data_IF_314157267826
#
_entry.id   IF_314157267826
#
_cell.length_a   1.000
_cell.length_b   1.000
_cell.length_c   1.000
_cell.angle_alpha   90.00
_cell.angle_beta   90.00
_cell.angle_gamma   90.00
#
_symmetry.space_group_name_H-M   'P 1'
#
loop_
_entity.id
_entity.type
_entity.pdbx_description
1 polymer ?
#
# COMPACT_ATOMS: atom_id res chain seq x y z
N UNK A 1 53.75 -5.71 -18.66
CA UNK A 1 52.65 -4.70 -18.43
C UNK A 1 51.23 -5.47 -18.08
N UNK A 2 51.24 -5.64 -16.84
CA UNK A 2 49.51 -6.42 -16.87
C UNK A 2 49.11 -5.13 -16.11
N UNK A 3 47.83 -5.29 -17.20
CA UNK A 3 46.47 -4.23 -16.93
C UNK A 3 45.60 -5.09 -16.00
N UNK A 4 45.38 -4.47 -14.75
CA UNK A 4 44.67 -4.71 -13.80
C UNK A 4 43.25 -4.22 -14.21
N UNK A 5 42.43 -4.99 -14.98
CA UNK A 5 40.83 -4.16 -14.96
C UNK A 5 40.71 -5.05 -13.55
N UNK A 6 40.46 -4.23 -12.60
CA UNK A 6 39.37 -3.99 -11.54
C UNK A 6 38.08 -3.65 -12.47
N UNK A 7 36.82 -4.70 -12.59
CA UNK A 7 35.71 -4.93 -12.77
C UNK A 7 35.33 -3.77 -11.54
N UNK A 8 34.82 -3.04 -11.07
CA UNK A 8 33.88 -2.35 -10.04
C UNK A 8 32.42 -2.42 -10.44
N UNK A 9 32.25 -3.76 -9.96
CA UNK A 9 30.57 -3.93 -10.24
C UNK A 9 30.09 -2.92 -9.33
N UNK A 10 29.21 -2.00 -9.92
CA UNK A 10 28.63 -0.86 -9.11
C UNK A 10 27.13 -1.50 -9.07
N UNK A 11 27.44 -2.14 -7.15
CA UNK A 11 26.52 -2.52 -6.86
C UNK A 11 25.37 -1.69 -6.72
N UNK A 12 24.47 -2.17 -7.74
CA UNK A 12 23.19 -1.15 -7.67
C UNK A 12 22.41 -1.15 -6.49
N UNK A 13 22.64 0.52 -6.58
CA UNK A 13 21.83 0.95 -5.62
C UNK A 13 20.34 0.29 -5.29
N UNK A 14 19.87 -0.36 -3.74
CA UNK A 14 18.89 -0.61 -3.39
C UNK A 14 17.54 0.17 -3.49
N UNK A 15 16.59 0.02 -4.00
CA UNK A 15 15.46 0.77 -4.38
C UNK A 15 14.89 0.89 -2.88
N UNK A 16 14.47 1.41 -2.32
CA UNK A 16 14.03 2.13 -1.45
C UNK A 16 12.17 2.54 -1.45
N UNK A 17 11.69 1.70 -0.18
CA UNK A 17 10.36 1.30 -0.26
C UNK A 17 9.63 1.87 1.15
N UNK A 18 8.74 2.64 1.14
CA UNK A 18 7.93 3.50 2.02
C UNK A 18 6.76 2.44 2.29
N UNK A 19 6.80 2.00 2.96
CA UNK A 19 4.45 0.93 3.61
C UNK A 19 3.94 1.78 4.71
N UNK A 20 3.07 2.19 4.22
CA UNK A 20 2.16 2.17 5.49
C UNK A 20 1.20 1.19 5.79
N UNK A 21 0.68 1.16 7.49
CA UNK A 21 -0.03 -0.01 8.07
C UNK A 21 0.78 -1.00 8.09
N UNK A 22 2.19 -0.48 7.95
CA UNK A 22 2.75 -2.36 7.42
C UNK A 22 3.11 -2.91 9.06
N UNK A 23 3.00 -2.73 10.22
CA UNK A 23 3.03 -3.38 10.95
C UNK A 23 2.38 -4.93 11.59
N UNK A 24 1.48 -5.34 10.27
CA UNK A 24 0.68 -5.96 10.55
C UNK A 24 -0.33 -6.73 9.22
N UNK A 25 -0.67 -7.52 8.97
CA UNK A 25 -1.80 -8.29 7.56
C UNK A 25 -0.75 -7.99 6.45
N UNK A 26 -1.46 -7.02 5.59
CA UNK A 26 -1.31 -7.23 4.09
C UNK A 26 0.02 -6.17 4.13
N UNK A 27 0.31 -4.96 4.82
CA UNK A 27 1.13 -4.38 4.74
C UNK A 27 2.48 -4.84 5.19
N UNK A 28 2.18 -6.06 6.37
CA UNK A 28 3.29 -6.98 6.93
C UNK A 28 3.96 -7.44 5.59
N UNK A 29 3.08 -8.22 4.95
CA UNK A 29 3.66 -9.40 3.75
C UNK A 29 4.09 -8.74 2.55
N UNK A 30 3.21 -7.33 2.24
CA UNK A 30 4.00 -6.32 0.88
C UNK A 30 5.59 -5.91 1.83
N UNK A 31 5.81 -5.61 2.97
CA UNK A 31 7.34 -5.03 3.66
C UNK A 31 8.13 -6.71 3.07
N UNK A 32 7.52 -7.66 3.65
CA UNK A 32 8.58 -8.83 3.79
C UNK A 32 8.62 -9.28 2.24
N UNK A 33 7.65 -8.91 1.08
CA UNK A 33 7.65 -9.53 -0.15
C UNK A 33 9.11 -8.53 -0.71
N UNK A 34 8.74 -7.21 -0.50
CA UNK A 34 10.03 -6.38 -1.19
C UNK A 34 11.27 -6.11 -1.10
N UNK A 35 10.98 -6.97 0.59
CA UNK A 35 12.92 -7.28 1.52
C UNK A 35 13.36 -8.10 0.40
N UNK A 36 12.42 -9.50 0.95
CA UNK A 36 13.15 -10.45 -0.43
C UNK A 36 13.76 -10.26 -1.54
N UNK A 37 12.76 -9.33 -2.41
CA UNK A 37 13.23 -8.93 -3.52
C UNK A 37 15.08 -7.77 -3.61
N UNK A 38 15.03 -7.47 -1.97
CA UNK A 38 16.20 -6.75 -2.34
C UNK A 38 16.12 -5.31 -2.30
N UNK A 39 14.89 -4.99 -1.55
CA UNK A 39 14.40 -3.60 -1.10
C UNK A 39 14.96 -3.48 -0.15
N UNK A 40 15.55 -1.90 0.32
CA UNK A 40 14.86 -1.54 1.63
C UNK A 40 13.89 -0.51 2.07
N UNK A 41 13.42 -1.69 3.17
CA UNK A 41 11.80 -1.61 3.45
C UNK A 41 11.73 -0.46 4.86
N UNK A 42 10.82 0.77 4.63
CA UNK A 42 10.29 1.52 5.49
C UNK A 42 9.54 1.59 5.92
N UNK A 43 9.25 1.01 7.26
CA UNK A 43 8.12 -0.01 7.78
C UNK A 43 7.33 1.39 8.50
N UNK A 44 5.77 2.02 8.32
CA UNK A 44 5.28 3.02 8.57
C UNK A 44 3.96 2.61 9.45
N UNK A 45 4.46 2.67 10.32
CA UNK A 45 2.64 1.80 11.67
C UNK A 45 2.72 3.04 12.65
N UNK A 46 1.28 3.39 13.12
CA UNK A 46 1.03 4.03 14.46
C UNK A 46 1.40 2.95 15.74
N UNK A 47 1.55 1.88 15.18
CA UNK A 47 2.00 0.73 16.33
C UNK A 47 3.25 0.36 16.39
N UNK A 48 4.18 1.23 17.08
CA UNK A 48 5.75 1.20 16.37
C UNK A 48 6.54 -0.82 17.01
N UNK A 49 5.63 -0.89 18.26
CA UNK A 49 6.28 -2.13 18.46
C UNK A 49 6.19 -3.11 17.29
N UNK A 50 4.80 -2.95 16.36
CA UNK A 50 4.11 -3.79 15.12
C UNK A 50 5.38 -3.49 14.31
N UNK A 51 5.77 -2.33 14.02
CA UNK A 51 6.51 -1.88 13.10
C UNK A 51 7.68 -2.41 13.11
N UNK A 52 8.52 -2.49 14.70
CA UNK A 52 9.97 -3.27 14.87
C UNK A 52 9.73 -4.28 15.00
N UNK A 53 8.87 -5.32 15.45
CA UNK A 53 8.48 -6.37 14.91
C UNK A 53 8.88 -7.20 13.58
N UNK A 54 8.19 -6.18 12.45
CA UNK A 54 8.75 -6.34 11.15
C UNK A 54 10.16 -6.56 10.59
N UNK A 55 10.45 -4.99 11.24
CA UNK A 55 11.54 -4.67 11.22
C UNK A 55 12.80 -6.03 11.69
N UNK A 56 12.34 -6.60 12.77
CA UNK A 56 13.12 -7.60 12.81
C UNK A 56 13.50 -8.38 12.39
N UNK A 57 11.90 -9.03 11.59
CA UNK A 57 11.82 -10.41 11.28
C UNK A 57 12.30 -9.97 9.66
N UNK A 58 12.87 -8.84 9.06
CA UNK A 58 13.53 -8.55 7.76
C UNK A 58 14.63 -8.70 8.01
N UNK A 59 15.52 -7.86 8.95
CA UNK A 59 16.96 -8.24 9.54
C UNK A 59 17.40 -9.60 9.54
N UNK A 60 16.54 -10.33 10.53
CA UNK A 60 17.39 -11.31 10.83
C UNK A 60 17.18 -12.35 9.35
N UNK A 61 16.55 -12.23 7.88
CA UNK A 61 16.44 -12.71 7.04
C UNK A 61 17.60 -11.79 5.94
N UNK A 62 18.55 -11.29 6.42
CA UNK A 62 19.88 -10.32 6.10
C UNK A 62 18.72 -9.62 4.99
N UNK A 63 17.31 -8.73 5.44
CA UNK A 63 17.01 -7.53 4.48
C UNK A 63 17.48 -6.42 5.12
N UNK A 64 16.80 -5.11 4.82
CA UNK A 64 17.20 -4.23 5.01
C UNK A 64 16.02 -3.33 5.50
N UNK A 65 15.74 -2.62 6.93
CA UNK A 65 14.30 -2.62 7.60
C UNK A 65 14.81 -1.69 8.11
N UNK A 66 13.87 -0.04 7.97
CA UNK A 66 13.61 0.92 8.70
C UNK A 66 12.09 0.83 9.92
N UNK A 67 11.68 0.89 10.75
CA UNK A 67 10.38 1.14 11.34
C UNK A 67 10.30 2.63 11.61
N UNK A 68 9.45 3.26 11.45
CA UNK A 68 9.16 4.62 11.71
C UNK A 68 7.50 4.57 12.19
N UNK A 69 7.60 5.27 13.69
CA UNK A 69 5.99 5.47 13.89
C UNK A 69 5.25 6.83 13.24
N UNK A 70 4.63 6.54 12.72
CA UNK A 70 3.82 7.08 11.98
C UNK A 70 1.76 6.74 11.71
N UNK A 71 1.23 8.22 12.50
CA UNK A 71 -0.21 7.92 12.49
C UNK A 71 -0.52 8.99 10.91
N UNK A 72 -1.02 8.16 10.41
CA UNK A 72 -1.58 8.41 8.44
C UNK A 72 -2.59 9.73 8.55
N UNK A 73 -2.65 10.29 9.81
CA UNK A 73 -4.18 10.68 9.70
C UNK A 73 -2.85 12.11 10.43
N UNK A 74 -1.77 12.13 10.59
CA UNK A 74 -0.79 13.25 11.63
C UNK A 74 -0.12 14.00 10.61
N UNK A 75 -0.14 15.28 10.15
CA UNK A 75 0.84 15.54 8.83
C UNK A 75 2.35 15.53 9.18
N UNK A 76 2.72 16.16 10.63
CA UNK A 76 3.92 15.84 11.32
C UNK A 76 4.48 14.84 11.62
N UNK A 77 3.80 13.63 11.34
CA UNK A 77 4.33 11.92 11.35
C UNK A 77 4.74 11.92 9.79
N UNK A 78 4.00 12.45 8.89
CA UNK A 78 3.86 12.00 7.46
C UNK A 78 5.35 12.86 7.24
N UNK A 79 5.20 13.95 7.56
CA UNK A 79 6.50 14.82 6.99
C UNK A 79 7.84 13.90 7.84
N UNK A 80 7.72 13.76 9.01
CA UNK A 80 8.74 12.87 9.82
C UNK A 80 9.17 11.82 9.16
N UNK A 81 8.26 10.92 8.67
CA UNK A 81 8.44 9.63 7.77
C UNK A 81 9.56 9.79 6.85
N UNK A 82 8.88 10.53 5.70
CA UNK A 82 9.38 11.19 4.54
C UNK A 82 10.70 11.68 4.95
N UNK A 83 11.00 12.97 5.75
CA UNK A 83 12.55 13.57 5.75
C UNK A 83 13.37 12.45 6.68
N UNK A 84 12.84 11.21 7.57
CA UNK A 84 13.41 10.36 8.10
C UNK A 84 14.14 9.22 6.71
N UNK A 85 13.31 8.98 6.02
CA UNK A 85 13.57 8.35 4.80
C UNK A 85 14.89 8.49 4.03
N UNK A 86 14.23 10.11 3.72
CA UNK A 86 15.21 10.63 2.70
C UNK A 86 16.64 10.91 3.01
N UNK A 87 16.69 11.22 4.59
CA UNK A 87 18.07 11.39 5.34
C UNK A 87 19.17 10.51 5.35
N UNK A 88 18.16 9.16 5.62
CA UNK A 88 18.68 7.39 5.81
C UNK A 88 19.28 7.24 4.76
N UNK A 89 18.29 7.17 3.38
CA UNK A 89 19.07 6.70 2.29
C UNK A 89 18.78 7.38 0.99
N UNK A 90 18.51 8.84 1.06
CA UNK A 90 19.04 9.74 0.12
C UNK A 90 17.75 9.48 -1.20
N UNK A 91 16.84 8.32 -0.61
CA UNK A 91 15.93 8.51 -2.31
C UNK A 91 14.69 7.38 -1.87
N UNK A 92 13.65 7.68 -2.76
CA UNK A 92 12.14 7.22 -2.41
C UNK A 92 11.83 6.45 -4.27
N UNK A 93 12.16 5.16 -4.03
CA UNK A 93 11.31 4.50 -5.36
C UNK A 93 10.16 4.07 -5.12
N UNK A 94 9.64 3.68 -4.10
CA UNK A 94 8.06 3.07 -4.34
C UNK A 94 7.53 3.17 -2.62
N UNK A 95 6.18 3.92 -2.77
CA UNK A 95 5.59 4.35 -2.28
C UNK A 95 4.07 3.06 -2.00
N UNK A 96 3.89 2.40 -0.78
CA UNK A 96 2.65 1.68 -0.72
C UNK A 96 1.11 2.67 0.05
N UNK A 97 0.73 3.04 -0.38
CA UNK A 97 -0.68 3.39 0.74
C UNK A 97 -1.85 2.28 0.78
N UNK A 98 -1.18 1.91 2.32
CA UNK A 98 -1.65 0.41 2.70
C UNK A 98 -2.56 0.92 3.81
N UNK A 99 -2.08 1.72 4.64
CA UNK A 99 -2.94 1.65 5.87
C UNK A 99 -4.50 2.33 5.50
N UNK A 100 -5.41 1.66 6.35
CA UNK A 100 -6.71 2.06 5.98
C UNK A 100 -7.61 1.24 7.06
N UNK A 101 -8.49 1.41 7.31
CA UNK A 101 -9.78 1.43 7.90
C UNK A 101 -11.16 0.96 7.13
N UNK A 102 -11.75 0.26 8.12
CA UNK A 102 -13.44 -0.43 7.47
C UNK A 102 -14.23 0.87 7.85
N UNK A 103 -13.93 1.27 9.00
CA UNK A 103 -15.16 1.95 9.46
C UNK A 103 -16.16 1.32 9.59
N UNK A 104 -16.97 1.50 10.58
CA UNK A 104 -19.09 1.05 10.59
C UNK A 104 -19.83 0.07 9.82
N UNK A 105 -20.10 -0.75 9.98
CA UNK A 105 -20.94 -1.81 9.69
C UNK A 105 -22.41 -0.96 9.94
N UNK A 106 -23.02 -0.48 9.08
CA UNK A 106 -24.57 -0.06 8.84
C UNK A 106 -25.09 0.73 8.59
N UNK A 107 -26.62 0.72 8.12
CA UNK A 107 -27.45 1.40 7.36
C UNK A 107 -26.92 3.24 7.21
N UNK A 108 -27.10 3.57 5.92
CA UNK A 108 -26.01 4.72 5.85
C UNK A 108 -26.69 6.00 6.53
N UNK A 109 -28.17 6.07 7.01
CA UNK A 109 -28.61 6.80 7.61
C UNK A 109 -28.71 7.03 8.88
N UNK A 110 -27.97 5.88 9.56
CA UNK A 110 -27.19 5.44 11.20
C UNK A 110 -26.08 5.80 11.20
N UNK A 111 -25.23 6.78 10.32
CA UNK A 111 -23.94 6.96 10.02
C UNK A 111 -23.97 8.82 10.58
N UNK A 112 -22.74 8.94 11.05
CA UNK A 112 -22.15 10.21 11.71
C UNK A 112 -21.62 10.19 10.53
N UNK A 113 -21.32 12.25 10.81
CA UNK A 113 -20.49 13.36 10.06
C UNK A 113 -18.98 12.73 11.13
N UNK A 114 -18.79 12.32 12.02
CA UNK A 114 -17.28 12.09 12.60
C UNK A 114 -16.95 10.48 11.84
N UNK A 115 -17.94 9.49 12.15
CA UNK A 115 -17.55 8.45 11.35
C UNK A 115 -17.14 8.32 9.98
N UNK A 116 -18.11 9.39 9.13
CA UNK A 116 -17.54 9.62 7.48
C UNK A 116 -16.34 10.39 7.27
N UNK A 117 -15.95 11.31 8.76
CA UNK A 117 -14.26 12.25 8.22
C UNK A 117 -13.83 11.19 9.18
N UNK A 118 -13.63 10.54 9.76
CA UNK A 118 -12.26 9.56 10.16
C UNK A 118 -12.10 8.75 8.93
N UNK A 119 -13.14 7.81 8.64
CA UNK A 119 -12.49 6.92 7.26
C UNK A 119 -11.76 7.95 6.22
N UNK A 120 -12.75 8.85 5.61
CA UNK A 120 -11.63 9.64 4.80
C UNK A 120 -10.66 10.26 4.88
N UNK A 121 -10.62 10.71 6.35
CA UNK A 121 -9.18 10.97 6.89
C UNK A 121 -7.80 9.76 6.53
N UNK A 122 -8.35 8.28 7.10
CA UNK A 122 -7.29 7.18 6.82
C UNK A 122 -7.66 7.26 5.80
N UNK A 123 -8.16 6.05 4.79
CA UNK A 123 -8.42 6.14 3.46
C UNK A 123 -8.11 7.00 2.34
N UNK A 124 -8.45 8.31 2.42
CA UNK A 124 -8.27 9.15 1.28
C UNK A 124 -7.46 9.98 1.43
N UNK A 125 -7.82 11.13 2.95
CA UNK A 125 -6.76 12.10 2.88
C UNK A 125 -5.56 12.03 3.29
N UNK A 126 -5.13 10.73 3.95
CA UNK A 126 -3.37 10.43 4.21
C UNK A 126 -2.79 10.25 2.97
N UNK A 127 -3.75 9.66 2.08
CA UNK A 127 -3.42 9.27 0.74
C UNK A 127 -2.28 10.19 -0.19
N UNK A 128 -3.65 11.27 0.22
CA UNK A 128 -3.15 12.33 -0.81
C UNK A 128 -1.73 13.58 -0.14
N UNK A 129 -2.02 13.49 1.20
CA UNK A 129 -0.69 13.99 2.21
C UNK A 129 0.67 13.28 1.57
N UNK A 130 0.40 11.88 2.20
CA UNK A 130 1.78 11.53 1.79
C UNK A 130 2.05 11.30 1.08
N UNK A 131 1.25 10.94 -0.44
CA UNK A 131 1.75 11.36 -1.73
C UNK A 131 2.57 12.20 -2.41
N UNK A 132 1.67 13.47 -1.96
CA UNK A 132 2.38 15.18 -2.27
C UNK A 132 3.69 15.37 -1.52
N UNK A 133 4.03 14.38 -0.58
CA UNK A 133 5.64 14.84 0.25
C UNK A 133 6.06 13.94 -0.45
N UNK A 134 6.12 12.72 -0.78
CA UNK A 134 6.85 11.75 -1.48
C UNK A 134 7.11 12.34 -3.00
N UNK A 135 6.47 12.68 -4.05
CA UNK A 135 6.50 12.81 -4.88
C UNK A 135 7.78 13.78 -5.47
N UNK A 136 7.81 14.94 -4.92
CA UNK A 136 8.51 15.67 -5.54
C UNK A 136 10.00 15.38 -5.26
N UNK A 137 10.30 13.94 -4.49
CA UNK A 137 11.36 13.70 -4.22
C UNK A 137 11.68 12.35 -5.37
N UNK A 138 10.69 11.59 -6.09
CA UNK A 138 10.51 10.50 -7.63
C UNK A 138 10.74 11.31 -8.42
N UNK A 139 9.93 12.94 -8.78
CA UNK A 139 10.47 13.47 -9.35
C UNK A 139 11.82 14.05 -9.33
N UNK A 140 12.80 14.27 -8.56
CA UNK A 140 13.78 14.83 -8.52
C UNK A 140 14.84 13.71 -9.40
N UNK A 141 14.02 12.36 -9.06
CA UNK A 141 15.11 11.27 -8.75
C UNK A 141 14.40 10.98 -11.07
N UNK A 142 13.56 11.43 -11.47
CA UNK A 142 13.07 11.02 -12.65
C UNK A 142 12.57 9.62 -12.81
N UNK A 143 12.24 9.23 -11.52
CA UNK A 143 11.70 7.63 -11.52
C UNK A 143 10.71 7.35 -10.10
N UNK A 144 9.82 6.56 -10.05
CA UNK A 144 8.98 6.13 -8.86
C UNK A 144 8.04 5.06 -9.54
N UNK A 145 7.74 4.49 -7.85
CA UNK A 145 6.31 3.37 -8.41
C UNK A 145 5.04 3.92 -7.11
N UNK A 146 4.31 3.74 -7.62
CA UNK A 146 2.99 3.95 -6.31
C UNK A 146 1.66 3.16 -6.59
N UNK A 147 1.75 2.16 -5.24
CA UNK A 147 0.71 1.51 -5.03
C UNK A 147 -0.45 1.92 -4.32
N UNK A 148 -1.40 1.98 -4.76
CA UNK A 148 -2.72 2.26 -3.15
C UNK A 148 -3.44 1.13 -2.80
N UNK A 149 -3.58 0.62 -1.73
CA UNK A 149 -4.80 -0.18 -1.46
C UNK A 149 -5.81 -0.15 -1.28
N UNK A 150 -7.05 0.07 -3.06
CA UNK A 150 -8.26 0.19 -2.94
C UNK A 150 -9.27 -1.38 -2.26
N UNK A 151 -10.34 -1.74 -2.88
CA UNK A 151 -10.74 -2.42 -2.61
C UNK A 151 -11.96 -2.90 -3.67
N UNK A 152 -12.52 -4.14 -3.97
CA UNK A 152 -13.53 -4.48 -4.62
C UNK A 152 -14.89 -3.85 -4.22
N UNK A 153 -15.15 -3.87 -2.80
CA UNK A 153 -16.21 -2.55 -2.21
C UNK A 153 -15.92 -1.10 -3.06
N UNK A 154 -14.83 -0.60 -3.73
CA UNK A 154 -14.97 0.27 -4.08
C UNK A 154 -15.41 0.90 -5.19
N UNK A 155 -15.92 -0.70 -6.00
CA UNK A 155 -16.48 -1.28 -7.66
C UNK A 155 -17.66 -1.86 -6.76
N UNK A 156 -18.20 -2.75 -6.05
CA UNK A 156 -19.51 -3.12 -5.96
C UNK A 156 -20.41 -2.19 -4.87
N UNK A 157 -19.86 -1.43 -4.13
CA UNK A 157 -20.78 -0.87 -3.35
C UNK A 157 -21.27 -1.51 -2.29
N UNK A 158 -21.21 -2.26 -1.26
CA UNK A 158 -21.63 -3.62 -0.50
C UNK A 158 -22.67 -2.81 0.55
N UNK A 159 -23.63 -3.38 0.17
CA UNK A 159 -24.64 -2.87 1.40
C UNK A 159 -23.81 -2.63 3.10
N UNK A 160 -24.41 -1.45 3.76
CA UNK A 160 -24.21 -1.61 5.02
C UNK A 160 -22.66 -0.63 5.06
N UNK A 161 -21.90 -0.70 4.23
CA UNK A 161 -20.44 -0.62 3.95
C UNK A 161 -20.19 0.85 2.57
N UNK A 162 -21.23 2.09 3.01
CA UNK A 162 -21.11 3.15 2.05
C UNK A 162 -19.76 4.19 2.43
N UNK A 163 -19.86 4.30 3.40
CA UNK A 163 -18.76 5.13 3.71
C UNK A 163 -17.34 4.58 3.46
N UNK A 164 -16.98 3.40 3.77
CA UNK A 164 -16.18 2.66 3.00
C UNK A 164 -15.39 2.45 1.86
N UNK A 165 -16.97 2.08 0.97
CA UNK A 165 -17.35 1.49 -0.43
C UNK A 165 -16.39 3.52 -1.14
N UNK A 166 -17.49 4.38 -0.65
CA UNK A 166 -16.86 5.85 -1.14
C UNK A 166 -15.44 6.40 -1.56
N UNK A 167 -14.65 5.98 0.06
CA UNK A 167 -13.42 5.80 0.02
C UNK A 167 -12.80 5.50 -0.79
N UNK A 168 -12.71 3.80 -0.97
CA UNK A 168 -12.19 2.56 -1.78
C UNK A 168 -12.44 3.34 -3.63
N UNK A 169 -13.17 3.41 -3.53
CA UNK A 169 -13.85 4.52 -5.08
C UNK A 169 -12.63 5.52 -5.26
N UNK A 170 -13.00 6.36 -4.25
CA UNK A 170 -11.92 7.38 -4.67
C UNK A 170 -10.25 7.26 -4.76
N UNK A 171 -9.78 5.94 -3.97
CA UNK A 171 -8.56 5.46 -4.32
C UNK A 171 -8.19 5.04 -6.19
N UNK A 172 -9.58 4.50 -6.20
CA UNK A 172 -9.53 4.20 -7.83
C UNK A 172 -9.44 5.84 -8.72
N UNK A 173 -10.47 6.68 -8.30
CA UNK A 173 -10.31 7.55 -9.02
C UNK A 173 -9.13 8.25 -8.93
N UNK A 174 -8.64 8.53 -7.80
CA UNK A 174 -7.61 9.68 -8.29
C UNK A 174 -5.95 8.76 -8.79
N UNK A 175 -6.08 7.34 -8.56
CA UNK A 175 -4.89 6.42 -8.95
C UNK A 175 -4.77 6.75 -10.77
N UNK A 176 -6.21 6.91 -11.54
CA UNK A 176 -5.97 6.95 -12.90
C UNK A 176 -6.09 8.60 -13.09
N UNK A 177 -6.07 9.49 -12.47
CA UNK A 177 -5.89 11.36 -12.46
C UNK A 177 -4.28 11.46 -12.19
N UNK A 178 -3.91 10.59 -11.09
CA UNK A 178 -2.45 10.62 -10.80
C UNK A 178 -1.35 10.06 -11.92
N UNK A 179 -1.68 9.03 -12.20
CA UNK A 179 -1.07 8.23 -13.49
C UNK A 179 -1.14 9.62 -14.69
N UNK A 180 -1.34 10.28 -15.09
CA UNK A 180 -1.40 10.95 -16.26
C UNK A 180 -0.51 12.15 -15.69
N UNK A 181 -0.81 12.51 -14.78
CA UNK A 181 -0.13 13.84 -14.15
C UNK A 181 1.66 13.33 -13.77
N UNK A 182 2.00 12.38 -13.24
CA UNK A 182 3.00 11.57 -12.56
C UNK A 182 3.90 10.96 -14.22
N UNK A 183 3.59 10.69 -15.21
CA UNK A 183 4.13 9.59 -15.66
C UNK A 183 5.37 11.02 -16.71
N UNK A 184 4.85 11.96 -16.98
CA UNK A 184 6.20 13.03 -17.38
C UNK A 184 6.88 12.97 -16.74
N UNK A 185 7.01 13.10 -15.56
CA UNK A 185 8.58 12.79 -14.43
C UNK A 185 8.64 11.27 -13.94
N UNK A 186 8.71 10.16 -15.16
CA UNK A 186 9.10 9.11 -14.54
C UNK A 186 8.31 8.11 -13.53
N UNK A 187 6.99 8.54 -13.23
CA UNK A 187 6.29 7.81 -11.81
C UNK A 187 5.02 7.23 -12.27
N UNK A 188 4.99 5.98 -11.88
CA UNK A 188 3.71 4.99 -12.48
C UNK A 188 2.85 4.79 -11.05
N UNK A 189 1.93 5.15 -11.41
CA UNK A 189 0.59 4.85 -10.23
C UNK A 189 -0.46 3.93 -10.39
N UNK A 190 -0.24 2.92 -10.01
CA UNK A 190 -1.67 2.00 -9.75
C UNK A 190 -2.16 1.73 -8.24
N UNK A 191 -3.37 1.00 -8.45
CA UNK A 191 -3.97 0.27 -7.14
C UNK A 191 -4.04 -1.22 -7.46
N UNK A 192 -4.78 -1.82 -6.20
CA UNK A 192 -4.99 -3.08 -6.13
C UNK A 192 -6.14 -3.06 -5.52
N UNK A 193 -7.34 -3.96 -6.08
CA UNK A 193 -8.79 -4.28 -5.62
C UNK A 193 -9.45 -5.53 -5.10
N UNK A 194 -8.15 -6.13 -3.96
CA UNK A 194 -8.34 -7.50 -2.94
C UNK A 194 -9.98 -7.18 -2.83
N UNK A 195 -10.24 -8.97 -3.21
CA UNK A 195 -11.85 -9.26 -1.88
C UNK A 195 -11.21 -9.46 -0.75
N UNK A 196 -12.23 -9.93 0.07
CA UNK A 196 -12.11 -9.89 1.35
C UNK A 196 -10.68 -11.12 1.73
N UNK A 197 -10.01 -10.67 2.14
CA UNK A 197 -8.71 -11.17 3.07
C UNK A 197 -8.27 -11.76 3.97
N UNK A 198 -8.39 -13.20 3.84
CA UNK A 198 -7.87 -13.84 5.08
C UNK A 198 -7.05 -13.51 6.41
N UNK A 199 -7.19 -12.96 7.97
CA UNK A 199 -6.22 -12.97 8.78
C UNK A 199 -5.93 -11.95 8.74
N UNK A 200 -6.83 -10.40 8.09
CA UNK A 200 -6.28 -9.20 8.78
C UNK A 200 -7.02 -8.73 10.08
N UNK A 201 -6.80 -7.71 10.49
CA UNK A 201 -7.35 -7.28 11.43
C UNK A 201 -8.60 -6.51 11.49
N UNK A 202 -8.86 -6.02 10.21
CA UNK A 202 -10.47 -5.75 9.79
C UNK A 202 -11.28 -6.57 9.54
N UNK A 203 -10.57 -8.21 8.88
CA UNK A 203 -11.68 -9.14 8.96
C UNK A 203 -11.99 -9.61 10.48
N UNK A 204 -11.38 -9.02 11.36
CA UNK A 204 -11.79 -9.02 13.15
C UNK A 204 -12.87 -8.46 12.94
N UNK A 205 -12.96 -7.45 12.32
CA UNK A 205 -14.27 -6.36 13.07
C UNK A 205 -14.81 -6.70 12.40
N UNK A 206 -15.25 -7.77 11.23
CA UNK A 206 -16.65 -8.02 10.90
C UNK A 206 -17.67 -8.89 11.34
N UNK A 207 -18.39 -8.96 11.38
CA UNK A 207 -19.75 -9.58 11.46
C UNK A 207 -19.27 -11.35 10.92
N UNK A 208 -19.48 -12.60 11.55
CA UNK A 208 -19.26 -13.71 10.84
C UNK A 208 -19.95 -14.25 9.89
N UNK A 209 -21.31 -13.10 9.65
CA UNK A 209 -22.02 -13.80 8.34
C UNK A 209 -21.20 -12.96 7.20
N UNK A 210 -21.03 -12.11 7.16
CA UNK A 210 -20.61 -11.44 6.30
C UNK A 210 -19.21 -11.82 5.43
N UNK A 211 -18.33 -12.38 6.46
CA UNK A 211 -17.31 -12.87 6.02
C UNK A 211 -17.56 -14.33 5.09
N UNK A 212 -18.43 -15.33 5.82
CA UNK A 212 -18.94 -16.74 5.18
C UNK A 212 -19.90 -15.95 3.92
N UNK A 213 -20.51 -15.29 3.60
CA UNK A 213 -21.52 -15.07 2.32
C UNK A 213 -20.59 -13.85 1.46
N UNK A 214 -19.12 -13.66 2.00
CA UNK A 214 -18.31 -12.89 1.08
C UNK A 214 -17.56 -14.34 0.35
N UNK A 215 -17.13 -14.85 0.98
CA UNK A 215 -16.34 -16.22 0.69
C UNK A 215 -17.20 -17.27 -0.45
N UNK A 216 -18.75 -16.75 -0.02
CA UNK A 216 -19.56 -17.64 -1.13
C UNK A 216 -19.53 -17.05 -2.87
N UNK A 217 -19.55 -15.12 -2.59
CA UNK A 217 -19.40 -14.62 -3.77
C UNK A 217 -18.24 -14.79 -4.90
N UNK A 218 -17.07 -15.39 -3.67
CA UNK A 218 -15.84 -15.16 -4.51
C UNK A 218 -16.22 -16.73 -5.68
N UNK A 219 -15.75 -16.59 -6.75
CA UNK A 219 -15.96 -17.71 -7.61
C UNK A 219 -15.07 -18.79 -7.49
N UNK A 220 -13.46 -18.29 -6.81
CA UNK A 220 -12.54 -19.36 -6.27
C UNK A 220 -12.57 -19.54 -5.43
N UNK A 221 -13.98 -19.73 -4.89
CA UNK A 221 -14.25 -20.10 -2.97
C UNK A 221 -13.53 -20.47 -1.55
N UNK A 222 -12.78 -19.21 -2.00
CA UNK A 222 -11.93 -19.27 -0.67
C UNK A 222 -11.69 -17.30 -0.86
N UNK A 223 -11.15 -16.84 0.57
CA UNK A 223 -10.89 -15.92 0.96
C UNK A 223 -9.26 -15.33 0.06
N UNK A 224 -9.02 -14.53 -0.02
CA UNK A 224 -7.83 -13.72 -0.30
C UNK A 224 -6.53 -14.27 0.48
N UNK A 225 -5.44 -15.00 0.28
CA UNK A 225 -4.16 -14.71 1.01
C UNK A 225 -3.54 -13.21 0.94
N UNK A 226 -2.69 -12.89 2.26
CA UNK A 226 -2.00 -11.47 2.40
C UNK A 226 -0.68 -11.82 0.96
N UNK A 227 -0.29 -12.81 1.22
CA UNK A 227 0.98 -13.20 0.65
C UNK A 227 0.27 -12.74 -1.30
N UNK A 228 -1.13 -13.17 -1.62
CA UNK A 228 -1.44 -13.55 -3.06
C UNK A 228 -1.46 -11.35 -3.36
N UNK A 229 -1.91 -10.71 -2.19
CA UNK A 229 -1.99 -9.31 -2.58
C UNK A 229 -0.86 -8.72 -2.47
N UNK A 230 0.52 -9.74 -1.88
CA UNK A 230 1.46 -8.96 -1.84
C UNK A 230 2.47 -8.90 -3.05
N UNK A 231 2.06 -10.29 -3.64
CA UNK A 231 2.84 -10.26 -5.22
C UNK A 231 2.51 -9.50 -6.19
N UNK A 232 1.05 -9.18 -5.88
CA UNK A 232 0.38 -8.43 -7.35
C UNK A 232 0.73 -6.88 -6.83
N UNK A 233 1.11 -6.11 -5.48
CA UNK A 233 1.48 -5.08 -5.11
C UNK A 233 3.34 -4.85 -5.60
N UNK A 234 3.95 -5.81 -5.50
CA UNK A 234 5.76 -6.19 -5.86
C UNK A 234 5.49 -6.19 -7.49
N UNK A 235 4.87 -6.80 -8.16
CA UNK A 235 4.74 -6.86 -9.45
C UNK A 235 4.43 -5.30 -9.87
N UNK A 236 3.75 -4.63 -9.44
CA UNK A 236 3.32 -3.29 -10.02
C UNK A 236 4.48 -2.51 -9.52
N UNK A 237 4.67 -2.08 -8.46
CA UNK A 237 5.90 -1.75 -8.50
C UNK A 237 7.80 -1.81 -8.90
N UNK A 238 7.48 -3.21 -9.26
CA UNK A 238 8.48 -3.55 -10.37
C UNK A 238 8.87 -3.10 -11.57
N UNK A 239 10.21 -3.00 -12.38
CA UNK A 239 10.20 -2.72 -13.70
C UNK A 239 9.67 -4.04 -15.20
N UNK A 240 9.08 -4.62 -14.36
CA UNK A 240 8.43 -5.91 -14.88
C UNK A 240 6.89 -5.21 -15.31
N UNK A 241 6.06 -4.24 -14.19
CA UNK A 241 5.38 -3.30 -14.78
C UNK A 241 5.84 -2.30 -15.30
N UNK A 242 6.61 -1.84 -15.87
CA UNK A 242 7.26 -0.81 -16.85
C UNK A 242 6.24 0.16 -18.05
N UNK A 243 5.21 -0.40 -18.15
CA UNK A 243 4.51 -0.07 -19.05
C UNK A 243 2.48 -0.47 -18.67
N UNK A 244 2.80 0.03 -17.03
CA UNK A 244 1.68 -0.35 -16.24
C UNK A 244 1.45 0.90 -15.39
N UNK A 245 0.90 1.94 -15.78
CA UNK A 245 0.26 3.12 -14.97
C UNK A 245 -1.43 3.12 -14.96
N UNK A 246 -2.14 4.08 -14.20
CA UNK A 246 -3.37 4.25 -13.99
C UNK A 246 -4.36 3.07 -13.97
N UNK A 247 -3.65 1.68 -13.71
CA UNK A 247 -4.58 0.75 -13.51
C UNK A 247 -5.30 -0.07 -12.22
N UNK A 248 -6.65 -0.38 -11.93
CA UNK A 248 -6.92 -0.86 -10.65
C UNK A 248 -6.97 -2.34 -10.96
N UNK A 249 -6.03 -3.26 -10.39
CA UNK A 249 -5.90 -4.45 -10.69
C UNK A 249 -6.63 -4.96 -9.43
N UNK A 250 -7.73 -6.06 -10.27
CA UNK A 250 -8.51 -7.33 -9.15
C UNK A 250 -7.61 -7.92 -8.51
N UNK A 251 -7.68 -8.23 -7.83
CA UNK A 251 -7.42 -9.39 -6.48
C UNK A 251 -8.53 -10.38 -5.76
N UNK A 252 -9.85 -9.96 -7.07
CA UNK A 252 -11.53 -10.50 -6.33
C UNK A 252 -11.26 -12.35 -6.63
N UNK A 253 -10.32 -12.95 -7.09
CA UNK A 253 -10.69 -14.37 -7.53
C UNK A 253 -11.88 -14.61 -8.20
N UNK A 254 -12.02 -13.55 -9.53
CA UNK A 254 -13.26 -13.62 -10.00
C UNK A 254 -14.92 -12.57 -9.65
N UNK A 255 -14.65 -12.17 -8.13
CA UNK A 255 -15.55 -11.94 -8.33
C UNK A 255 -16.44 -10.20 -8.71
N UNK A 256 -15.17 -9.24 -8.56
CA UNK A 256 -15.70 -8.44 -9.54
C UNK A 256 -15.55 -8.65 -10.99
N UNK A 257 -16.49 -7.70 -11.79
CA UNK A 257 -16.72 -7.56 -13.42
C UNK A 257 -15.97 -6.39 -13.87
N UNK A 258 -15.37 -5.51 -13.56
CA UNK A 258 -14.49 -4.49 -14.13
C UNK A 258 -13.28 -4.01 -13.17
#
# INVERSE_FOLDING_TARGET
>A
MQNSNQNIEQVAASRVAIVTGAGASIGRAIALKLARQGATVVIADRDLKAAQSVQTEITSNAGQALAVQADVTEAAALQHLVDTTVKQYGRIDYLVNNAGTLGPIKPMWETTDAEVDRVFAINVRAIFALTRLVVPHMMKQGSGSIVSLASVAGKDGPQELSIYAASKAAVIGVTKSWAKEFIPHGIRVNCVSPALVEATGMRNEMPDYISTDAAKKIPMKRLVRVDEVANVVAFLLSDEASFVTGACYDISGGRSNY
#
